data_IF_395224122236
#
_entry.id   IF_395224122236
#
_cell.length_a   1.000
_cell.length_b   1.000
_cell.length_c   1.000
_cell.angle_alpha   90.00
_cell.angle_beta   90.00
_cell.angle_gamma   90.00
#
_symmetry.space_group_name_H-M   'P 1'
#
loop_
_entity.id
_entity.type
_entity.pdbx_description
1 polymer ?
#
# COMPACT_ATOMS: atom_id res chain seq x y z
N UNK A 1 52.37 -13.30 33.83
CA UNK A 1 50.81 -13.34 34.46
C UNK A 1 50.08 -12.33 34.20
N UNK A 2 50.81 -11.06 35.18
CA UNK A 2 49.96 -9.81 34.77
C UNK A 2 49.46 -9.10 33.54
N UNK A 3 50.38 -9.59 32.62
CA UNK A 3 50.03 -8.74 31.02
C UNK A 3 48.64 -9.83 30.34
N UNK A 4 49.26 -10.48 30.81
CA UNK A 4 48.18 -11.78 30.45
C UNK A 4 46.70 -11.51 30.65
N UNK A 5 47.10 -11.24 31.96
CA UNK A 5 44.90 -10.85 32.41
C UNK A 5 44.86 -9.56 31.89
N UNK A 6 45.69 -8.51 31.74
CA UNK A 6 45.58 -7.07 31.63
C UNK A 6 44.57 -7.24 29.78
N UNK A 7 45.43 -7.82 29.42
CA UNK A 7 44.84 -8.28 28.37
C UNK A 7 43.51 -8.72 27.97
N UNK A 8 43.15 -9.70 28.50
CA UNK A 8 42.17 -10.91 28.89
C UNK A 8 40.59 -9.77 29.21
N UNK A 9 41.52 -9.13 30.32
CA UNK A 9 40.00 -7.85 30.56
C UNK A 9 39.57 -7.00 29.88
N UNK A 10 40.60 -6.27 28.86
CA UNK A 10 40.85 -5.59 28.20
C UNK A 10 39.70 -6.06 27.17
N UNK A 11 40.18 -7.30 26.68
CA UNK A 11 38.95 -8.06 25.82
C UNK A 11 37.75 -8.19 26.27
N UNK A 12 37.31 -8.42 27.37
CA UNK A 12 36.17 -7.96 27.91
C UNK A 12 35.58 -7.52 27.87
N UNK A 13 36.10 -6.16 28.44
CA UNK A 13 35.26 -4.78 27.88
C UNK A 13 35.10 -4.91 26.92
N UNK A 14 35.43 -5.03 25.89
CA UNK A 14 35.31 -4.48 24.74
C UNK A 14 34.71 -5.50 24.01
N UNK A 15 34.80 -6.93 24.36
CA UNK A 15 32.98 -7.08 24.01
C UNK A 15 31.75 -6.81 24.59
N UNK A 16 32.10 -6.63 25.86
CA UNK A 16 30.75 -6.07 26.69
C UNK A 16 30.47 -4.90 25.55
N UNK A 17 31.27 -4.01 25.73
CA UNK A 17 30.86 -2.66 24.80
C UNK A 17 30.12 -2.95 23.70
N UNK A 18 30.40 -3.69 23.05
CA UNK A 18 29.82 -4.27 21.82
C UNK A 18 28.18 -4.70 21.69
N UNK A 19 28.21 -5.87 23.27
CA UNK A 19 26.95 -6.28 23.08
C UNK A 19 26.35 -5.02 23.61
N UNK A 20 26.52 -3.91 24.31
CA UNK A 20 25.70 -2.99 24.50
C UNK A 20 25.38 -1.89 23.84
N UNK A 21 26.33 -1.99 23.02
CA UNK A 21 26.23 -1.01 21.66
C UNK A 21 25.04 -1.59 20.79
N UNK A 22 25.05 -2.90 20.36
CA UNK A 22 24.48 -4.37 19.61
C UNK A 22 22.47 -3.95 20.79
N UNK A 23 22.82 -4.09 21.91
CA UNK A 23 21.69 -4.11 22.83
C UNK A 23 20.68 -2.49 22.72
N UNK A 24 21.56 -1.85 22.05
CA UNK A 24 21.34 -0.38 22.48
C UNK A 24 20.82 0.09 20.89
N UNK A 25 21.38 -0.40 20.09
CA UNK A 25 21.57 -0.22 18.20
C UNK A 25 20.35 -1.19 18.15
N UNK A 26 19.89 -2.50 18.74
CA UNK A 26 18.53 -2.81 19.00
C UNK A 26 17.37 -2.21 19.33
N UNK A 27 17.58 -1.75 21.10
CA UNK A 27 16.23 -0.94 21.56
C UNK A 27 16.23 0.24 20.95
N UNK A 28 16.92 0.76 20.53
CA UNK A 28 16.81 2.42 20.30
C UNK A 28 16.43 2.37 18.72
N UNK A 29 16.88 1.45 17.61
CA UNK A 29 16.27 1.36 15.91
C UNK A 29 14.61 0.89 17.41
N UNK A 30 14.02 2.59 16.77
CA UNK A 30 12.47 2.53 16.76
C UNK A 30 12.09 1.50 15.30
N UNK A 31 11.96 -0.14 15.46
CA UNK A 31 11.09 -0.79 14.90
C UNK A 31 9.70 0.19 14.95
N UNK A 32 9.65 0.75 13.95
CA UNK A 32 8.82 1.97 13.80
C UNK A 32 7.26 0.51 13.72
N UNK A 33 6.06 0.45 14.76
CA UNK A 33 5.21 0.04 14.86
C UNK A 33 4.07 0.26 13.93
N UNK A 34 4.80 0.50 12.30
CA UNK A 34 3.12 0.24 11.36
C UNK A 34 2.14 -0.62 11.83
N UNK A 35 2.65 -1.83 12.81
CA UNK A 35 1.56 -3.05 13.55
C UNK A 35 0.99 -1.97 14.39
N UNK A 36 1.33 -1.12 14.89
CA UNK A 36 0.48 -0.17 15.72
C UNK A 36 -0.25 0.58 15.27
N UNK A 37 0.02 1.12 14.04
CA UNK A 37 -0.85 1.52 13.36
C UNK A 37 -2.04 1.70 12.50
N UNK A 38 -3.25 1.71 12.86
CA UNK A 38 -4.15 1.04 12.78
C UNK A 38 -4.87 1.84 11.25
N UNK A 39 -4.38 2.80 11.10
CA UNK A 39 -4.26 3.69 9.96
C UNK A 39 -3.91 3.43 8.46
N UNK A 40 -2.66 2.22 8.61
CA UNK A 40 -2.15 1.78 7.60
C UNK A 40 -2.51 0.92 6.57
N UNK A 41 -1.91 1.05 5.50
CA UNK A 41 -2.31 0.22 4.83
C UNK A 41 -1.86 -1.11 4.79
N UNK A 42 -2.48 -2.42 4.12
CA UNK A 42 -2.22 -3.74 4.20
C UNK A 42 -0.76 -3.63 3.55
N UNK A 43 -0.94 -2.88 2.23
CA UNK A 43 0.48 -2.80 1.83
C UNK A 43 1.99 -2.63 2.08
N UNK A 44 1.47 -2.30 3.44
CA UNK A 44 2.76 -1.59 4.44
C UNK A 44 3.44 -3.31 4.85
N UNK A 45 2.75 -4.52 4.82
CA UNK A 45 2.88 -5.65 5.32
C UNK A 45 4.53 -6.52 4.47
N UNK A 46 4.20 -5.84 3.19
CA UNK A 46 5.01 -6.25 2.07
C UNK A 46 5.69 -4.98 2.08
N UNK A 47 6.02 -3.73 2.15
CA UNK A 47 6.71 -2.67 2.00
C UNK A 47 8.30 -2.96 2.50
N UNK A 48 9.15 -3.37 1.84
CA UNK A 48 10.80 -3.40 2.28
C UNK A 48 11.28 -2.31 2.24
N UNK A 49 10.53 -1.29 1.55
CA UNK A 49 11.47 0.26 1.15
C UNK A 49 11.25 1.15 2.66
N UNK A 50 12.57 2.07 2.42
CA UNK A 50 12.84 3.18 3.41
C UNK A 50 11.64 3.58 4.17
N UNK A 51 11.77 4.31 4.92
CA UNK A 51 11.21 5.01 5.92
C UNK A 51 10.80 6.75 5.83
N UNK A 52 10.10 7.89 5.67
CA UNK A 52 10.47 8.13 4.93
C UNK A 52 10.40 8.67 3.54
N UNK A 53 9.72 7.96 2.94
CA UNK A 53 9.37 8.02 1.16
C UNK A 53 8.31 8.47 1.06
N UNK A 54 7.86 8.99 -0.68
CA UNK A 54 6.49 9.21 -0.75
C UNK A 54 5.07 8.38 -0.27
N UNK A 55 5.89 7.13 -0.72
CA UNK A 55 5.30 5.81 -0.82
C UNK A 55 4.95 5.67 0.58
N UNK A 56 5.68 5.79 1.71
CA UNK A 56 5.62 5.38 2.96
C UNK A 56 4.49 6.73 3.87
N UNK A 57 4.55 7.84 3.45
CA UNK A 57 3.65 9.22 3.52
C UNK A 57 2.56 8.40 3.40
N UNK A 58 2.13 8.18 1.94
CA UNK A 58 0.36 8.08 1.37
C UNK A 58 0.22 6.64 2.35
N UNK A 59 1.13 5.55 2.73
CA UNK A 59 -0.12 4.13 3.17
C UNK A 59 -0.04 4.13 4.67
N UNK A 60 0.54 5.81 5.46
CA UNK A 60 0.76 5.74 6.76
C UNK A 60 -0.41 6.58 6.76
N UNK A 61 -0.78 7.37 5.75
CA UNK A 61 -1.92 8.64 5.98
C UNK A 61 -1.31 9.83 6.46
N UNK A 62 0.18 9.68 6.57
CA UNK A 62 1.06 10.77 6.81
C UNK A 62 0.59 12.68 5.72
N UNK A 63 -0.90 13.33 5.86
CA UNK A 63 -1.33 14.21 4.46
C UNK A 63 -0.28 15.16 4.49
N UNK A 64 0.20 15.29 5.57
CA UNK A 64 1.36 16.35 5.95
C UNK A 64 2.57 16.27 5.03
N UNK A 65 3.55 15.12 4.92
CA UNK A 65 4.30 14.61 4.57
C UNK A 65 3.90 14.30 2.73
N UNK A 66 3.49 13.92 2.72
CA UNK A 66 2.40 13.84 1.49
C UNK A 66 2.55 15.47 0.41
N UNK A 67 1.90 16.03 1.17
CA UNK A 67 1.60 17.38 0.58
C UNK A 67 2.78 18.21 0.50
N UNK A 68 3.87 17.80 1.27
CA UNK A 68 5.34 18.59 1.39
C UNK A 68 6.18 17.94 0.13
N UNK A 69 5.80 16.27 -0.11
CA UNK A 69 6.07 15.96 -1.51
C UNK A 69 5.88 16.41 -2.95
N UNK A 70 4.66 16.32 -2.66
CA UNK A 70 3.53 17.00 -3.35
C UNK A 70 4.10 18.48 -4.39
N UNK A 71 4.06 19.67 -3.25
CA UNK A 71 4.78 20.58 -3.20
C UNK A 71 5.95 21.12 -3.48
N UNK A 72 7.30 19.76 -3.75
CA UNK A 72 8.38 19.31 -4.28
C UNK A 72 8.23 19.06 -5.39
N UNK A 73 6.86 18.64 -6.39
CA UNK A 73 6.84 18.63 -7.83
C UNK A 73 7.47 17.12 -8.08
N UNK A 74 7.11 16.32 -6.94
CA UNK A 74 6.88 14.83 -7.35
C UNK A 74 5.67 14.28 -8.20
N UNK A 75 6.41 13.52 -9.12
CA UNK A 75 5.10 13.38 -10.27
C UNK A 75 4.37 12.24 -9.45
N UNK A 76 3.06 12.81 -9.50
CA UNK A 76 1.98 12.06 -8.83
C UNK A 76 1.50 10.70 -9.53
N UNK A 77 1.17 10.53 -10.33
CA UNK A 77 1.24 9.36 -11.54
C UNK A 77 2.34 8.26 -11.74
N UNK A 78 3.80 8.84 -11.12
CA UNK A 78 5.07 7.91 -11.45
C UNK A 78 4.44 6.09 -10.48
N UNK A 79 4.88 5.31 -11.44
CA UNK A 79 4.42 4.22 -10.61
C UNK A 79 5.79 4.04 -9.71
N UNK A 80 4.87 3.50 -8.86
CA UNK A 80 5.80 3.66 -7.58
C UNK A 80 6.95 2.82 -7.25
N UNK A 81 8.04 2.53 -7.08
CA UNK A 81 8.79 1.16 -6.97
C UNK A 81 8.69 0.05 -6.70
N UNK A 82 8.40 -0.26 -5.52
CA UNK A 82 8.34 -1.17 -4.89
C UNK A 82 7.04 -1.73 -4.97
N UNK A 83 5.83 -1.17 -5.17
CA UNK A 83 4.51 -1.37 -5.06
C UNK A 83 4.11 -1.57 -6.76
N UNK A 84 4.56 -1.12 -7.53
CA UNK A 84 4.04 -0.84 -8.90
C UNK A 84 3.03 -0.51 -9.00
N UNK A 85 2.91 0.49 -7.85
CA UNK A 85 1.36 1.26 -8.08
C UNK A 85 1.35 3.00 -8.39
N UNK A 86 -0.07 3.87 -8.59
CA UNK A 86 0.15 4.50 -8.44
C UNK A 86 -0.16 5.12 -7.43
N UNK A 87 0.50 6.39 -6.96
CA UNK A 87 -0.07 7.13 -5.38
C UNK A 87 -1.14 6.77 -4.73
N UNK A 88 -2.48 7.61 -6.26
CA UNK A 88 -4.12 6.88 -5.71
C UNK A 88 -4.39 5.42 -5.80
N UNK A 89 -3.70 4.55 -6.15
CA UNK A 89 -3.99 3.00 -6.28
C UNK A 89 -3.62 2.60 -4.86
N UNK A 90 -2.74 3.26 -4.09
CA UNK A 90 -2.21 3.37 -2.74
C UNK A 90 -2.90 4.03 -1.99
N UNK A 91 -3.55 4.86 -2.03
CA UNK A 91 -4.59 5.65 -1.02
C UNK A 91 -6.36 4.74 -1.53
N UNK A 92 -6.35 4.13 -2.34
CA UNK A 92 -7.23 3.35 -2.50
C UNK A 92 -7.38 2.47 -1.19
N UNK A 93 -5.96 1.56 -0.71
CA UNK A 93 -5.74 0.68 0.00
C UNK A 93 -5.62 1.16 1.35
N UNK A 94 -6.26 1.97 1.73
CA UNK A 94 -6.49 2.84 3.13
C UNK A 94 -7.30 2.13 4.26
N UNK A 95 -7.29 1.77 5.30
CA UNK A 95 -8.43 1.07 6.36
C UNK A 95 -9.43 1.71 6.63
N UNK A 96 -9.41 2.77 6.44
CA UNK A 96 -10.60 4.00 6.88
C UNK A 96 -11.32 4.43 5.93
N UNK A 97 -12.38 4.45 5.39
CA UNK A 97 -13.31 5.18 4.22
C UNK A 97 -12.69 6.75 4.16
N UNK A 98 -12.59 7.20 5.65
CA UNK A 98 -12.81 9.09 5.74
C UNK A 98 -11.25 9.13 4.93
N UNK A 99 -9.90 8.30 5.44
CA UNK A 99 -8.70 8.11 5.48
C UNK A 99 -8.44 7.90 3.69
N UNK A 100 -8.84 6.89 3.08
CA UNK A 100 -9.41 7.02 1.76
C UNK A 100 -9.81 7.86 0.67
N UNK A 101 -10.54 8.88 1.29
CA UNK A 101 -11.38 9.74 0.71
C UNK A 101 -10.47 11.07 0.91
N UNK A 102 -10.08 11.36 1.91
CA UNK A 102 -8.62 12.49 2.16
C UNK A 102 -7.97 12.37 1.19
N UNK A 103 -7.38 11.20 1.45
CA UNK A 103 -5.99 11.34 0.74
C UNK A 103 -6.26 11.35 -0.80
N UNK A 104 -7.19 10.69 -0.99
CA UNK A 104 -7.86 10.55 -2.68
C UNK A 104 -7.83 12.13 -3.11
N UNK A 105 -8.39 12.81 -2.35
CA UNK A 105 -9.15 14.36 -2.81
C UNK A 105 -7.99 15.14 -2.76
N UNK A 106 -6.25 15.13 -1.50
CA UNK A 106 -5.15 15.64 -1.67
C UNK A 106 -4.72 15.08 -3.09
N UNK A 107 -4.19 13.67 -3.50
CA UNK A 107 -3.93 13.32 -4.46
C UNK A 107 -4.13 13.59 -6.24
N UNK A 108 -5.48 13.71 -6.12
CA UNK A 108 -6.49 14.22 -6.88
C UNK A 108 -6.13 15.77 -7.17
N UNK A 109 -6.07 16.66 -6.59
CA UNK A 109 -5.94 17.83 -6.50
C UNK A 109 -4.58 18.40 -7.15
N UNK A 110 -3.42 17.28 -7.04
CA UNK A 110 -2.46 17.70 -7.50
C UNK A 110 -2.39 16.88 -8.58
N UNK A 111 -3.72 16.14 -9.30
CA UNK A 111 -3.30 15.95 -10.83
C UNK A 111 -3.33 14.16 -10.96
N UNK A 112 -3.62 13.44 -9.59
CA UNK A 112 -3.63 12.15 -10.07
C UNK A 112 -4.64 11.52 -10.34
N UNK A 113 -3.96 10.95 -11.80
CA UNK A 113 -4.91 10.29 -13.16
C UNK A 113 -5.79 8.66 -12.23
N UNK A 114 -7.15 8.85 -12.23
CA UNK A 114 -8.10 7.56 -11.69
C UNK A 114 -8.47 6.80 -13.02
N UNK A 115 -7.18 6.95 -13.89
CA UNK A 115 -7.53 6.21 -15.40
C UNK A 115 -6.66 5.54 -15.35
N UNK A 116 -5.29 5.75 -15.03
CA UNK A 116 -4.22 5.18 -14.75
C UNK A 116 -4.60 3.48 -14.83
N UNK A 117 -4.05 2.34 -15.48
CA UNK A 117 -3.76 1.38 -14.69
C UNK A 117 -2.27 1.30 -14.55
N UNK A 118 -1.83 -0.25 -14.22
CA UNK A 118 -0.73 -0.18 -13.68
C UNK A 118 -0.27 -1.84 -15.16
N UNK A 119 1.25 -2.41 -14.80
CA UNK A 119 1.46 -3.62 -15.75
C UNK A 119 0.39 -4.43 -15.62
N UNK A 120 -0.50 -4.72 -15.06
CA UNK A 120 -1.96 -5.66 -14.98
C UNK A 120 -2.92 -5.61 -15.48
N UNK A 121 -2.90 -4.23 -16.12
CA UNK A 121 -4.60 -3.99 -16.08
C UNK A 121 -5.18 -3.55 -15.17
N UNK A 122 -4.75 -3.17 -13.89
CA UNK A 122 -5.60 -3.09 -12.66
C UNK A 122 -5.73 -1.67 -12.17
N UNK A 123 -6.89 -1.02 -12.32
CA UNK A 123 -6.71 1.09 -11.89
C UNK A 123 -7.18 1.35 -10.31
N UNK A 124 -7.61 2.30 -9.96
CA UNK A 124 -7.87 2.42 -8.77
C UNK A 124 -8.82 1.79 -8.02
N UNK A 125 -10.01 1.07 -8.90
CA UNK A 125 -11.23 0.67 -8.56
C UNK A 125 -11.02 -0.80 -8.15
N UNK A 126 -9.55 -1.91 -8.41
CA UNK A 126 -9.19 -3.11 -8.01
C UNK A 126 -8.74 -2.54 -7.17
N UNK A 127 -8.02 -1.52 -6.45
CA UNK A 127 -7.43 -1.24 -5.34
C UNK A 127 -8.12 -0.98 -4.42
N UNK A 128 -9.73 -0.87 -4.58
CA UNK A 128 -10.71 -0.32 -3.24
C UNK A 128 -11.06 -1.52 -2.85
N UNK A 129 -10.88 -2.76 -3.62
CA UNK A 129 -12.03 -4.22 -3.03
C UNK A 129 -10.53 -5.33 -3.14
N UNK A 130 -9.70 -4.56 -2.92
CA UNK A 130 -8.29 -5.48 -2.87
C UNK A 130 -8.10 -6.26 -1.86
N UNK A 131 -8.48 -5.57 -0.58
CA UNK A 131 -8.44 -5.49 0.67
C UNK A 131 -9.18 -5.57 1.39
N UNK A 132 -9.73 -6.81 1.90
CA UNK A 132 -10.74 -6.92 3.13
C UNK A 132 -10.61 -6.11 4.62
N UNK A 133 -10.65 -4.91 4.63
CA UNK A 133 -11.51 -4.40 6.11
C UNK A 133 -12.56 -4.35 6.78
N UNK A 134 -12.27 -4.96 7.80
CA UNK A 134 -13.40 -4.73 8.68
C UNK A 134 -14.02 -3.34 8.78
N UNK A 135 -12.79 -2.42 8.83
CA UNK A 135 -13.61 -1.09 9.65
C UNK A 135 -14.48 -0.39 8.40
N UNK A 136 -14.49 -1.32 6.82
CA UNK A 136 -14.98 -0.87 5.86
C UNK A 136 -16.10 -1.97 5.51
N UNK A 137 -17.68 -0.91 5.68
CA UNK A 137 -18.45 -1.63 5.44
C UNK A 137 -18.90 -1.88 3.37
N UNK A 138 -19.34 -2.80 2.73
CA UNK A 138 -19.71 -2.65 1.68
C UNK A 138 -20.50 -0.97 0.92
N UNK A 139 -21.28 -0.56 1.86
CA UNK A 139 -21.50 1.10 1.28
C UNK A 139 -20.61 1.88 1.25
N UNK A 140 -19.64 1.81 1.93
CA UNK A 140 -18.10 2.60 2.24
C UNK A 140 -17.50 2.38 1.29
N UNK A 141 -17.76 0.90 0.51
CA UNK A 141 -16.43 0.24 -0.63
C UNK A 141 -17.45 1.19 -1.68
N UNK A 142 -18.50 0.93 -1.84
CA UNK A 142 -19.38 1.35 -3.60
C UNK A 142 -19.33 2.94 -2.94
N UNK A 143 -19.32 3.54 -2.36
CA UNK A 143 -18.84 5.01 -2.13
C UNK A 143 -17.65 5.69 -2.61
N UNK A 144 -16.59 4.86 -2.25
CA UNK A 144 -15.18 5.20 -2.94
C UNK A 144 -15.15 4.68 -3.96
N UNK A 145 -15.81 3.29 -4.62
CA UNK A 145 -15.88 3.19 -6.48
C UNK A 145 -16.68 4.24 -6.94
N UNK A 146 -17.73 4.71 -6.32
CA UNK A 146 -18.48 5.85 -6.92
C UNK A 146 -17.84 7.21 -7.14
N UNK A 147 -16.97 7.57 -6.29
CA UNK A 147 -15.74 8.57 -6.16
C UNK A 147 -15.02 8.38 -7.08
N UNK A 148 -14.40 7.30 -7.54
CA UNK A 148 -13.20 6.80 -8.52
C UNK A 148 -13.84 7.29 -10.09
N UNK A 149 -15.19 6.30 -10.14
CA UNK A 149 -15.63 6.52 -11.20
C UNK A 149 -16.19 7.82 -11.82
N UNK A 150 -16.71 8.59 -10.65
CA UNK A 150 -17.07 9.88 -11.37
C UNK A 150 -15.47 10.81 -11.46
N UNK A 151 -14.38 10.22 -11.31
CA UNK A 151 -13.19 11.10 -11.76
C UNK A 151 -13.17 10.35 -12.99
N UNK A 152 -13.65 9.06 -13.80
CA UNK A 152 -12.91 8.96 -15.14
C UNK A 152 -12.69 7.55 -14.87
N UNK A 153 -12.21 6.61 -13.63
CA UNK A 153 -11.68 5.32 -13.80
C UNK A 153 -13.09 4.29 -14.04
N UNK A 154 -13.00 3.46 -15.13
CA UNK A 154 -13.71 2.54 -15.79
C UNK A 154 -13.83 1.47 -14.57
N UNK A 155 -14.92 0.87 -14.50
CA UNK A 155 -15.38 -0.29 -14.02
C UNK A 155 -15.18 -1.73 -15.14
N UNK A 156 -14.70 -1.73 -16.24
CA UNK A 156 -14.55 -2.60 -17.65
C UNK A 156 -12.90 -2.57 -17.43
N UNK A 157 -12.59 -3.32 -16.38
CA UNK A 157 -10.95 -3.54 -16.50
C UNK A 157 -10.99 -4.79 -16.62
N UNK A 158 -9.81 -5.64 -16.98
CA UNK A 158 -9.42 -6.88 -16.76
C UNK A 158 -7.87 -6.74 -16.01
N UNK A 159 -7.98 -7.81 -15.40
CA UNK A 159 -7.18 -8.02 -14.20
C UNK A 159 -5.77 -9.12 -14.88
N UNK A 160 -4.53 -8.98 -15.95
CA UNK A 160 -4.32 -9.89 -15.84
C UNK A 160 -3.21 -10.61 -15.20
N UNK A 161 -3.00 -11.84 -15.13
CA UNK A 161 -2.23 -13.45 -14.66
C UNK A 161 -2.42 -12.86 -13.02
N UNK A 162 -3.74 -13.00 -12.55
CA UNK A 162 -3.91 -12.68 -10.87
C UNK A 162 -3.42 -13.73 -10.07
N UNK A 163 -4.00 -15.04 -10.49
CA UNK A 163 -3.42 -16.15 -10.13
C UNK A 163 -1.92 -16.48 -9.95
N UNK A 164 -1.30 -16.34 -10.72
CA UNK A 164 0.32 -16.55 -10.61
C UNK A 164 0.97 -15.39 -9.71
N UNK A 165 0.62 -13.84 -10.50
CA UNK A 165 2.11 -12.96 -10.09
C UNK A 165 1.47 -12.71 -8.17
N UNK A 166 -0.04 -12.23 -8.21
CA UNK A 166 -0.40 -11.50 -7.48
C UNK A 166 -0.26 -12.19 -6.24
N UNK A 167 -0.76 -13.76 -6.21
CA UNK A 167 -0.02 -14.61 -4.87
C UNK A 167 1.47 -15.06 -4.82
N UNK A 168 2.07 -14.57 -5.46
CA UNK A 168 3.70 -14.82 -5.75
C UNK A 168 4.16 -16.27 -5.59
N UNK A 169 3.26 -16.19 -6.98
CA UNK A 169 3.90 -17.76 -7.76
C UNK A 169 4.50 -17.46 -9.15
N UNK A 170 5.27 -17.99 -9.73
CA UNK A 170 6.13 -17.47 -10.86
C UNK A 170 5.51 -18.42 -11.89
N UNK A 171 4.23 -18.50 -12.21
CA UNK A 171 3.63 -19.40 -13.09
C UNK A 171 3.02 -18.67 -14.38
N UNK A 172 3.80 -19.09 -15.68
CA UNK A 172 3.11 -18.67 -16.80
C UNK A 172 1.57 -19.30 -17.12
N UNK A 173 0.76 -18.94 -16.40
CA UNK A 173 -0.58 -19.16 -16.91
C UNK A 173 -1.56 -19.14 -15.60
N UNK A 174 -1.23 -17.82 -15.56
CA UNK A 174 -2.81 -16.74 -14.35
C UNK A 174 -4.15 -16.85 -14.85
N UNK A 175 -4.79 -16.95 -14.52
CA UNK A 175 -6.35 -16.51 -15.00
C UNK A 175 -6.70 -14.97 -15.20
N UNK A 176 -7.07 -14.57 -16.02
CA UNK A 176 -7.71 -12.66 -16.12
C UNK A 176 -8.80 -13.14 -15.67
N UNK A 177 -8.82 -12.11 -14.72
CA UNK A 177 -10.11 -12.32 -14.41
C UNK A 177 -10.94 -10.84 -14.62
N UNK A 178 -11.98 -9.73 -14.80
CA UNK A 178 -12.67 -8.60 -14.66
C UNK A 178 -12.59 -8.77 -13.75
N UNK A 179 -12.86 -7.43 -12.96
CA UNK A 179 -13.20 -6.34 -11.77
C UNK A 179 -14.25 -7.58 -11.04
N UNK A 180 -15.22 -7.37 -12.09
CA UNK A 180 -16.96 -7.89 -11.15
C UNK A 180 -16.21 -9.66 -11.14
N UNK A 181 -15.62 -10.42 -12.04
CA UNK A 181 -15.49 -11.60 -11.63
C UNK A 181 -14.57 -11.48 -10.52
N UNK A 182 -13.71 -11.29 -10.08
CA UNK A 182 -12.54 -10.56 -9.16
C UNK A 182 -13.53 -10.68 -7.99
N UNK A 183 -14.27 -10.07 -7.31
CA UNK A 183 -15.15 -9.79 -6.41
C UNK A 183 -15.97 -10.87 -6.42
N UNK A 184 -16.22 -11.51 -7.18
CA UNK A 184 -17.22 -12.89 -6.93
C UNK A 184 -16.26 -13.99 -6.42
N UNK A 185 -15.11 -13.87 -6.85
CA UNK A 185 -14.42 -15.49 -6.68
C UNK A 185 -13.60 -14.73 -5.18
N UNK A 186 -13.41 -13.26 -4.75
CA UNK A 186 -13.42 -13.24 -2.99
C UNK A 186 -14.63 -13.25 -2.23
N UNK A 187 -15.78 -13.78 -2.78
CA UNK A 187 -17.19 -13.37 -1.95
C UNK A 187 -18.01 -12.05 -2.08
N UNK A 188 -17.21 -11.01 -2.59
CA UNK A 188 -18.09 -9.91 -2.50
C UNK A 188 -18.84 -9.49 -3.18
N UNK A 189 -20.34 -10.22 -3.15
CA UNK A 189 -21.09 -10.18 -4.07
C UNK A 189 -21.87 -9.12 -3.94
N UNK A 190 -21.97 -8.03 -2.93
CA UNK A 190 -22.61 -6.86 -3.08
C UNK A 190 -21.86 -5.59 -3.79
N UNK A 191 -20.46 -6.09 -4.11
CA UNK A 191 -19.47 -4.97 -4.78
C UNK A 191 -19.33 -5.41 -6.06
N UNK A 192 -19.66 -6.55 -6.23
CA UNK A 192 -19.66 -7.52 -8.31
C UNK A 192 -21.33 -7.28 -8.23
N UNK A 193 -22.13 -7.27 -7.60
CA UNK A 193 -23.36 -6.60 -8.35
C UNK A 193 -23.34 -5.52 -8.32
N UNK A 194 -22.92 -4.19 -7.24
CA UNK A 194 -22.76 -3.18 -7.68
C UNK A 194 -21.92 -2.13 -8.82
N UNK A 195 -20.81 -3.26 -9.40
CA UNK A 195 -19.61 -2.84 -10.48
C UNK A 195 -20.67 -3.53 -11.55
N UNK A 196 -21.03 -4.57 -11.58
CA UNK A 196 -22.03 -4.99 -13.04
C UNK A 196 -22.91 -4.13 -13.24
N UNK A 197 -23.81 -3.79 -12.75
CA UNK A 197 -24.76 -2.48 -12.93
C UNK A 197 -23.98 -1.44 -13.62
N UNK A 198 -22.97 -1.14 -13.13
CA UNK A 198 -22.14 0.10 -13.91
C UNK A 198 -21.05 -0.43 -15.14
N UNK A 199 -20.73 -1.52 -14.64
CA UNK A 199 -20.07 -1.89 -16.25
C UNK A 199 -21.09 -1.86 -17.48
N UNK A 200 -20.46 -1.19 -18.30
CA UNK A 200 -21.28 -1.08 -19.58
C UNK A 200 -22.41 0.05 -19.80
N UNK A 201 -22.85 0.28 -19.27
CA UNK A 201 -23.45 1.66 -19.18
C UNK A 201 -23.56 2.76 -19.58
N UNK A 202 -22.40 2.98 -20.38
CA UNK A 202 -21.87 4.42 -21.31
C UNK A 202 -21.24 3.83 -22.74
#
# INVERSE_FOLDING_TARGET
MKKLLITVIGLFVLLYGILIFICLHVLLKDTDDYLDNDKASLEMVSYGGEEDTFEYAVMTCDYNKVQEYLDKKTDVNQLLKESQKTSLMLAATLPEYEDVMKMSKLLLKYGADAKQEDSHGANVLFYTVYHEYETRSSEDNHKILEFYMEKGASPDITIRNFDAEYNGFEENGGTNLTLVEYCQKKGMDKEAEYLKERSSNH
#
